data_IF_670074489823
#
_entry.id   IF_670074489823
#
_cell.length_a   1.000
_cell.length_b   1.000
_cell.length_c   1.000
_cell.angle_alpha   90.00
_cell.angle_beta   90.00
_cell.angle_gamma   90.00
#
_symmetry.space_group_name_H-M   'P 1'
#
loop_
_entity.id
_entity.type
_entity.pdbx_description
1 polymer ?
#
# COMPACT_ATOMS: atom_id res chain seq x y z
N UNK A 1 -1.07 -11.48 -5.76
CA UNK A 1 -0.98 -11.81 -7.13
C UNK A 1 0.54 -11.18 -7.79
N UNK A 2 0.06 -12.26 -9.37
CA UNK A 2 1.54 -12.32 -9.72
C UNK A 2 1.48 -10.55 -10.19
N UNK A 3 0.65 -9.60 -10.49
CA UNK A 3 0.84 -8.15 -10.15
C UNK A 3 1.45 -7.83 -8.47
N UNK A 4 1.00 -7.80 -7.84
CA UNK A 4 1.85 -7.27 -6.57
C UNK A 4 3.17 -7.72 -5.95
N UNK A 5 3.40 -9.05 -6.53
CA UNK A 5 5.10 -9.57 -7.14
C UNK A 5 5.88 -8.27 -7.78
N UNK A 6 5.01 -8.06 -8.83
CA UNK A 6 6.10 -7.55 -9.95
C UNK A 6 6.03 -5.92 -9.55
N UNK A 7 4.85 -5.61 -9.14
CA UNK A 7 4.81 -3.76 -8.79
C UNK A 7 6.00 -3.14 -7.98
N UNK A 8 6.58 -3.80 -7.14
CA UNK A 8 7.75 -3.11 -6.26
C UNK A 8 9.10 -3.36 -7.26
N UNK A 9 9.34 -4.64 -7.82
CA UNK A 9 10.29 -4.69 -8.70
C UNK A 9 10.50 -3.37 -9.75
N UNK A 10 9.47 -3.78 -10.30
CA UNK A 10 9.25 -2.11 -11.38
C UNK A 10 9.49 -0.90 -10.76
N UNK A 11 8.83 -0.79 -9.43
CA UNK A 11 8.95 0.73 -9.36
C UNK A 11 10.70 1.10 -8.63
N UNK A 12 11.11 0.11 -8.20
CA UNK A 12 12.62 -0.24 -7.98
C UNK A 12 13.48 0.07 -8.98
N UNK A 13 13.05 -0.55 -9.97
CA UNK A 13 13.68 -0.22 -11.75
C UNK A 13 13.84 1.03 -12.09
N UNK A 14 12.48 2.00 -11.76
CA UNK A 14 11.82 3.30 -12.11
C UNK A 14 13.14 4.04 -11.32
N UNK A 15 13.15 4.24 -10.09
CA UNK A 15 13.88 4.51 -9.64
C UNK A 15 14.97 4.84 -9.73
N UNK A 16 15.57 3.69 -9.91
CA UNK A 16 17.11 3.47 -10.75
C UNK A 16 17.31 4.62 -11.70
N UNK A 17 16.63 4.53 -12.74
CA UNK A 17 16.27 4.42 -14.03
C UNK A 17 16.79 6.10 -14.18
N UNK A 18 15.97 6.72 -12.97
CA UNK A 18 15.34 8.50 -12.57
C UNK A 18 16.89 8.80 -12.08
N UNK A 19 17.78 8.13 -11.54
CA UNK A 19 18.77 8.62 -10.78
C UNK A 19 18.46 8.70 -8.94
N UNK A 20 17.52 7.88 -8.59
CA UNK A 20 17.42 7.97 -7.44
C UNK A 20 16.80 8.59 -6.60
N UNK A 21 16.25 9.92 -6.71
CA UNK A 21 15.58 10.77 -6.21
C UNK A 21 13.93 10.59 -6.86
N UNK A 22 13.59 9.41 -6.69
CA UNK A 22 12.08 10.04 -7.06
C UNK A 22 11.10 10.25 -6.03
N UNK A 23 10.40 11.24 -6.45
CA UNK A 23 8.72 10.86 -5.26
C UNK A 23 7.79 10.15 -5.00
N UNK A 24 8.06 8.53 -4.20
CA UNK A 24 7.41 7.88 -4.64
C UNK A 24 5.88 7.84 -3.79
N UNK A 25 4.45 8.17 -4.17
CA UNK A 25 3.11 7.95 -3.34
C UNK A 25 2.34 7.23 -3.62
N UNK A 26 1.63 7.14 -2.88
CA UNK A 26 0.99 5.69 -3.02
C UNK A 26 -0.39 6.09 -2.10
N UNK A 27 -1.47 5.92 -2.89
CA UNK A 27 -3.25 5.94 -2.45
C UNK A 27 -4.15 5.21 -2.72
N UNK A 28 -3.53 3.52 -1.61
CA UNK A 28 -4.71 2.76 -1.56
C UNK A 28 -5.76 3.28 -1.18
N UNK A 29 -7.25 2.58 -1.15
CA UNK A 29 -8.14 2.42 -0.05
C UNK A 29 -7.52 1.40 1.29
N UNK A 30 -8.84 2.20 2.04
CA UNK A 30 -8.49 1.97 3.36
C UNK A 30 -8.70 -0.58 3.80
N UNK A 31 -9.74 -0.47 3.07
CA UNK A 31 -9.44 -2.37 3.03
C UNK A 31 -8.57 -2.68 2.50
N UNK A 32 -7.67 -2.15 1.86
CA UNK A 32 -6.26 -2.84 1.33
C UNK A 32 -5.27 -2.26 1.62
N UNK A 33 -5.19 -1.92 3.05
CA UNK A 33 -4.48 -1.79 4.11
C UNK A 33 -4.93 -2.17 5.77
N UNK A 34 -5.85 -1.13 6.38
CA UNK A 34 -5.95 -0.76 7.23
C UNK A 34 -7.20 -2.30 7.56
N UNK A 35 -7.77 -2.58 6.40
CA UNK A 35 -8.41 -4.00 6.74
C UNK A 35 -7.90 -5.13 6.51
N UNK A 36 -6.48 -5.29 6.74
CA UNK A 36 -5.94 -6.22 6.74
C UNK A 36 -5.53 -6.38 8.11
N UNK A 37 -6.14 -5.74 9.46
CA UNK A 37 -6.51 -6.14 10.89
C UNK A 37 -7.51 -6.96 11.23
N UNK A 38 -8.68 -6.74 10.19
CA UNK A 38 -9.75 -7.74 10.15
C UNK A 38 -10.05 -8.94 9.70
N UNK A 39 -9.01 -9.05 8.29
CA UNK A 39 -8.85 -10.12 7.49
C UNK A 39 -8.14 -10.14 6.57
N UNK A 40 -7.10 -11.26 5.83
CA UNK A 40 -5.93 -11.10 5.30
C UNK A 40 -6.13 -11.81 4.07
N UNK A 41 -7.12 -11.39 3.05
CA UNK A 41 -7.51 -12.40 1.88
C UNK A 41 -8.70 -11.48 0.89
N UNK A 42 -8.22 -12.01 -0.75
CA UNK A 42 -9.10 -11.34 -1.26
C UNK A 42 -8.33 -9.83 -1.28
N UNK A 43 -9.19 -8.70 -1.33
CA UNK A 43 -8.62 -7.48 -1.39
C UNK A 43 -7.93 -6.83 0.23
N UNK A 44 -8.60 -7.26 1.28
CA UNK A 44 -8.18 -7.29 2.56
C UNK A 44 -7.01 -7.10 2.67
N UNK A 45 -6.13 -5.97 3.29
CA UNK A 45 -5.10 -5.80 3.25
C UNK A 45 -4.08 -6.36 2.37
N UNK A 46 -4.26 -6.64 0.92
CA UNK A 46 -3.94 -7.02 -0.22
C UNK A 46 -2.72 -6.12 -0.67
N UNK A 47 -2.88 -5.00 0.26
CA UNK A 47 -1.63 -3.58 -0.38
C UNK A 47 -0.16 -3.67 0.47
N UNK A 48 -0.82 -4.54 1.79
CA UNK A 48 0.89 -4.41 2.72
C UNK A 48 1.85 -4.88 2.41
N UNK A 49 1.73 -6.21 1.46
CA UNK A 49 3.02 -6.54 0.88
C UNK A 49 3.60 -5.63 -0.17
N UNK A 50 2.95 -4.78 -0.65
CA UNK A 50 3.72 -3.94 -1.69
C UNK A 50 3.99 -2.68 -0.89
N UNK A 51 3.43 -1.97 -0.06
CA UNK A 51 4.24 -1.02 0.78
C UNK A 51 5.38 -1.55 1.94
N UNK A 52 5.50 -2.89 2.11
CA UNK A 52 6.59 -3.66 2.90
C UNK A 52 7.92 -3.60 1.78
N UNK A 53 7.32 -4.17 0.79
CA UNK A 53 8.61 -4.21 -0.10
C UNK A 53 9.16 -2.65 -0.24
N UNK A 54 8.48 -2.05 -0.86
CA UNK A 54 8.77 -0.41 -1.39
C UNK A 54 8.90 0.56 0.12
N UNK A 55 8.95 0.17 1.31
CA UNK A 55 8.73 1.04 2.40
C UNK A 55 10.33 1.73 2.36
N UNK A 56 11.64 1.67 2.02
CA UNK A 56 12.49 2.39 1.67
C UNK A 56 12.34 3.57 1.04
N UNK A 57 11.65 3.56 -0.05
CA UNK A 57 11.57 4.67 -1.59
C UNK A 57 10.13 4.67 -0.97
N UNK A 58 9.16 5.12 0.31
CA UNK A 58 8.33 5.73 -0.05
C UNK A 58 8.25 7.04 0.57
N UNK A 59 7.59 7.97 -0.11
CA UNK A 59 7.92 9.45 0.39
C UNK A 59 6.03 9.57 1.66
N UNK A 60 5.18 8.99 0.65
CA UNK A 60 4.01 9.18 0.89
C UNK A 60 2.91 8.22 0.70
N UNK A 61 2.00 7.89 2.24
CA UNK A 61 0.90 6.84 1.87
C UNK A 61 0.25 7.66 2.54
N UNK A 62 -0.86 7.83 1.46
CA UNK A 62 -1.82 8.49 1.75
C UNK A 62 -2.58 7.46 1.47
N UNK A 63 -3.75 7.11 2.45
CA UNK A 63 -4.62 6.03 2.36
C UNK A 63 -6.04 7.02 1.66
N UNK A 64 -6.75 6.57 1.27
CA UNK A 64 -7.90 6.81 1.36
C UNK A 64 -9.28 6.38 2.04
N UNK A 65 -9.75 7.27 3.12
CA UNK A 65 -10.30 7.45 3.62
C UNK A 65 -12.17 7.76 3.91
N UNK A 66 -12.40 7.30 2.65
CA UNK A 66 -13.39 7.63 1.69
C UNK A 66 -14.15 6.60 0.80
N UNK A 67 -15.63 6.62 0.63
CA UNK A 67 -15.77 5.57 -0.73
C UNK A 67 -16.10 3.96 -0.01
N UNK A 68 -15.35 3.43 1.28
CA UNK A 68 -15.31 2.04 1.57
C UNK A 68 -16.20 2.15 2.67
N UNK A 69 -17.16 3.02 3.58
CA UNK A 69 -17.69 3.11 4.60
C UNK A 69 -16.70 3.19 5.93
N UNK A 70 -16.98 2.82 7.43
CA UNK A 70 -16.22 3.02 8.53
C UNK A 70 -15.12 2.07 8.55
N UNK A 71 -13.81 2.42 9.45
CA UNK A 71 -12.91 2.29 9.45
C UNK A 71 -12.88 1.53 11.14
N UNK A 72 -12.52 -0.03 11.23
CA UNK A 72 -12.61 -0.36 12.83
C UNK A 72 -11.75 0.58 13.44
N UNK A 73 -11.73 1.06 14.64
CA UNK A 73 -10.58 1.59 15.16
C UNK A 73 -10.85 0.59 16.13
N UNK A 74 -9.15 0.15 16.55
CA UNK A 74 -8.88 -0.69 17.87
C UNK A 74 -8.97 -0.68 18.85
N UNK A 75 -9.30 1.06 19.64
CA UNK A 75 -10.18 1.16 20.70
C UNK A 75 -11.16 1.92 20.49
N UNK A 76 -12.18 1.47 19.72
CA UNK A 76 -13.71 2.27 20.34
C UNK A 76 -13.56 0.51 20.45
N UNK A 77 -14.97 0.65 21.18
CA UNK A 77 -15.83 -0.50 22.14
C UNK A 77 -16.81 -1.50 20.81
#
# INVERSE_FOLDING_TARGET
TQIQARLPRAIKQIEQNIGGNMVLTMAPEHPYVHGGMIAYTGIWGAYIPVIDQLRDTLDLLHVQLYNNGGLPNPYEP
#
